data_IF_678388642170
#
_entry.id   IF_678388642170
#
_cell.length_a   1.000
_cell.length_b   1.000
_cell.length_c   1.000
_cell.angle_alpha   90.00
_cell.angle_beta   90.00
_cell.angle_gamma   90.00
#
_symmetry.space_group_name_H-M   'P 1'
#
loop_
_entity.id
_entity.type
_entity.pdbx_description
1 polymer ?
#
# COMPACT_ATOMS: atom_id res chain seq x y z
N UNK A 1 -14.07 -10.92 -20.01
CA UNK A 1 -15.49 -9.22 -20.39
C UNK A 1 -14.44 -8.17 -20.52
N UNK A 2 -14.84 -7.27 -21.65
CA UNK A 2 -14.26 -6.00 -21.62
C UNK A 2 -14.05 -5.45 -20.33
N UNK A 3 -12.67 -5.07 -20.35
CA UNK A 3 -12.14 -4.22 -19.35
C UNK A 3 -13.10 -3.16 -18.55
N UNK A 4 -13.96 -2.15 -19.39
CA UNK A 4 -14.97 -0.93 -19.57
C UNK A 4 -15.88 -1.93 -18.24
N UNK A 5 -16.35 -2.89 -18.50
CA UNK A 5 -17.37 -3.38 -17.48
C UNK A 5 -17.23 -3.61 -16.56
N UNK A 6 -15.89 -4.32 -16.15
CA UNK A 6 -15.27 -4.74 -15.50
C UNK A 6 -15.22 -3.70 -14.37
N UNK A 7 -14.29 -2.39 -14.57
CA UNK A 7 -14.05 -0.98 -13.94
C UNK A 7 -15.53 -0.65 -13.06
N UNK A 8 -16.71 -0.29 -14.26
CA UNK A 8 -17.79 0.14 -14.34
C UNK A 8 -18.43 -0.94 -12.98
N UNK A 9 -18.58 -1.70 -13.24
CA UNK A 9 -19.10 -3.18 -12.41
C UNK A 9 -18.34 -2.88 -10.82
N UNK A 10 -16.95 -2.89 -10.74
CA UNK A 10 -16.39 -2.62 -9.48
C UNK A 10 -16.56 -1.20 -8.67
N UNK A 11 -16.56 -0.40 -9.58
CA UNK A 11 -17.24 1.49 -8.89
C UNK A 11 -18.05 1.08 -8.99
N UNK A 12 -19.53 0.88 -8.95
CA UNK A 12 -20.73 0.62 -8.51
C UNK A 12 -20.60 -0.43 -7.49
N UNK A 13 -20.04 -0.87 -6.70
CA UNK A 13 -20.10 -1.51 -5.87
C UNK A 13 -18.98 -1.27 -4.35
N UNK A 14 -18.52 -0.16 -5.02
CA UNK A 14 -17.31 0.58 -4.27
C UNK A 14 -18.65 1.79 -3.54
N UNK A 15 -19.38 2.34 -5.00
CA UNK A 15 -21.10 2.97 -4.15
C UNK A 15 -21.47 2.13 -3.77
N UNK A 16 -21.81 1.23 -3.19
CA UNK A 16 -22.89 0.37 -2.12
C UNK A 16 -22.35 -0.29 -1.03
N UNK A 17 -20.83 -0.24 -1.31
CA UNK A 17 -20.35 -0.38 0.13
C UNK A 17 -19.30 1.20 0.93
N UNK A 18 -19.89 2.13 0.56
CA UNK A 18 -19.62 3.35 0.85
C UNK A 18 -20.00 3.32 2.39
N UNK A 19 -19.12 3.99 3.49
CA UNK A 19 -19.41 3.70 4.61
C UNK A 19 -20.04 2.78 5.31
N UNK A 20 -19.15 1.91 5.34
CA UNK A 20 -19.26 0.16 5.70
C UNK A 20 -20.80 -0.43 5.82
N UNK A 21 -21.33 -0.29 4.53
CA UNK A 21 -23.07 -1.03 4.54
C UNK A 21 -22.50 -2.65 4.67
N UNK A 22 -22.79 -3.03 6.35
CA UNK A 22 -23.25 -4.60 6.70
C UNK A 22 -24.16 -5.11 5.52
N UNK A 23 -25.01 -5.05 5.26
CA UNK A 23 -25.79 -5.40 4.60
C UNK A 23 -25.42 -5.78 3.25
N UNK A 24 -24.59 -5.23 2.15
CA UNK A 24 -23.80 -5.59 1.03
C UNK A 24 -22.72 -6.09 1.96
N UNK A 25 -21.88 -5.55 2.26
CA UNK A 25 -20.76 -6.80 2.95
C UNK A 25 -20.72 -8.23 3.11
N UNK A 26 -22.59 -8.19 3.82
CA UNK A 26 -22.94 -9.61 3.96
C UNK A 26 -22.96 -10.03 2.39
N UNK A 27 -23.74 -9.91 2.06
CA UNK A 27 -24.45 -10.23 0.33
C UNK A 27 -23.22 -10.28 -0.31
N UNK A 28 -22.21 -9.44 -0.28
CA UNK A 28 -21.08 -9.97 -1.32
C UNK A 28 -20.22 -11.07 -0.71
N UNK A 29 -19.83 -11.21 0.85
CA UNK A 29 -19.23 -11.80 1.60
C UNK A 29 -20.42 -13.75 1.17
N UNK A 30 -21.81 -13.85 1.25
CA UNK A 30 -22.22 -14.92 1.21
C UNK A 30 -21.91 -15.43 -0.59
N UNK A 31 -22.16 -14.59 -1.14
CA UNK A 31 -21.95 -14.52 -2.52
C UNK A 31 -20.28 -14.87 -2.70
N UNK A 32 -19.05 -14.65 -2.35
CA UNK A 32 -17.73 -14.91 -2.45
C UNK A 32 -17.51 -16.36 -1.90
N UNK A 33 -18.26 -16.78 -0.84
CA UNK A 33 -18.03 -18.24 -0.09
C UNK A 33 -18.44 -19.40 -1.19
N UNK A 34 -19.56 -18.69 -2.26
CA UNK A 34 -19.23 -20.37 -2.98
C UNK A 34 -18.50 -20.34 -3.80
N UNK A 35 -18.55 -21.42 -4.54
CA UNK A 35 -17.43 -22.34 -5.47
C UNK A 35 -16.73 -21.77 -6.30
N UNK A 36 -18.20 -20.72 -7.05
CA UNK A 36 -17.87 -20.13 -8.41
C UNK A 36 -17.35 -18.59 -8.28
N UNK A 37 -16.27 -18.27 -6.78
CA UNK A 37 -15.88 -17.48 -6.47
C UNK A 37 -14.45 -17.34 -6.95
N UNK A 38 -14.09 -18.74 -7.06
CA UNK A 38 -12.50 -19.08 -7.34
C UNK A 38 -11.76 -18.00 -8.47
N UNK A 39 -12.47 -17.42 -9.84
CA UNK A 39 -12.29 -16.90 -10.99
C UNK A 39 -12.36 -15.30 -10.25
N UNK A 40 -13.46 -14.59 -9.90
CA UNK A 40 -13.06 -13.49 -8.74
C UNK A 40 -11.62 -13.62 -8.33
N UNK A 41 -11.22 -14.33 -7.28
CA UNK A 41 -9.95 -14.20 -6.47
C UNK A 41 -8.54 -14.02 -7.30
N UNK A 42 -9.00 -15.10 -8.52
CA UNK A 42 -8.00 -15.49 -9.13
C UNK A 42 -7.65 -13.83 -10.23
N UNK A 43 -8.69 -13.37 -10.53
CA UNK A 43 -8.77 -11.89 -11.20
C UNK A 43 -8.24 -11.18 -10.34
N UNK A 44 -8.33 -11.31 -8.64
CA UNK A 44 -7.84 -10.08 -7.98
C UNK A 44 -6.82 -9.84 -8.26
N UNK A 45 -6.31 -11.49 -7.86
CA UNK A 45 -4.36 -11.91 -7.67
C UNK A 45 -3.93 -11.06 -9.06
N UNK A 46 -4.55 -12.08 -10.36
CA UNK A 46 -3.84 -11.04 -11.26
C UNK A 46 -3.79 -10.00 -11.72
N UNK A 47 -4.32 -9.01 -10.69
CA UNK A 47 -4.74 -7.77 -11.19
C UNK A 47 -3.68 -7.08 -10.40
N UNK A 48 -3.31 -7.81 -9.07
CA UNK A 48 -2.15 -7.44 -7.88
C UNK A 48 -0.84 -7.74 -8.79
N UNK A 49 -0.57 -9.20 -9.02
CA UNK A 49 0.55 -9.75 -9.62
C UNK A 49 0.78 -8.67 -10.90
N UNK A 50 0.06 -7.96 -11.45
CA UNK A 50 0.44 -7.37 -12.72
C UNK A 50 1.32 -6.21 -12.35
N UNK A 51 0.48 -5.66 -11.34
CA UNK A 51 1.05 -4.05 -10.92
C UNK A 51 2.46 -4.18 -10.35
N UNK A 52 2.50 -5.35 -9.46
CA UNK A 52 4.01 -5.55 -9.34
C UNK A 52 4.80 -5.68 -10.18
N UNK A 53 4.50 -6.34 -11.67
CA UNK A 53 5.33 -6.48 -12.43
C UNK A 53 5.45 -5.35 -13.15
N UNK A 54 4.91 -4.61 -12.73
CA UNK A 54 4.48 -2.75 -13.41
C UNK A 54 5.73 -2.01 -12.84
N UNK A 55 5.81 -2.45 -11.16
CA UNK A 55 6.63 -1.82 -10.31
C UNK A 55 7.99 -2.16 -10.95
N UNK A 56 8.47 -3.92 -10.69
CA UNK A 56 9.40 -4.41 -11.14
C UNK A 56 10.31 -3.90 -12.55
N UNK A 57 9.45 -3.56 -13.39
CA UNK A 57 9.67 -2.79 -14.60
C UNK A 57 10.28 -1.24 -14.74
N UNK A 58 9.57 -0.73 -13.96
CA UNK A 58 9.99 0.82 -13.54
C UNK A 58 10.99 0.78 -12.93
N UNK A 59 11.20 0.14 -11.86
CA UNK A 59 12.10 0.01 -10.47
C UNK A 59 13.78 -0.80 -12.25
N UNK A 60 13.80 -1.49 -13.00
CA UNK A 60 14.67 -1.52 -13.95
C UNK A 60 14.90 -0.58 -14.97
N UNK A 61 13.94 0.14 -15.28
CA UNK A 61 14.29 0.99 -16.20
C UNK A 61 15.02 2.35 -15.43
N UNK A 62 14.50 2.85 -14.21
CA UNK A 62 14.94 3.50 -13.50
C UNK A 62 17.12 3.50 -13.29
N UNK A 63 16.79 2.16 -12.88
CA UNK A 63 18.19 1.53 -12.96
C UNK A 63 18.83 1.72 -14.08
N UNK A 64 18.74 1.44 -15.46
CA UNK A 64 19.35 2.06 -16.49
C UNK A 64 19.31 3.23 -16.62
N UNK A 65 18.26 3.90 -16.47
CA UNK A 65 18.72 5.76 -16.38
C UNK A 65 19.83 6.02 -15.80
N UNK A 66 20.04 5.30 -14.34
CA UNK A 66 21.26 6.22 -13.42
C UNK A 66 21.86 5.51 -13.61
N UNK A 67 22.70 4.43 -14.69
CA UNK A 67 23.90 3.82 -15.23
C UNK A 67 24.41 4.47 -15.98
N UNK A 68 23.76 5.90 -16.69
CA UNK A 68 23.99 6.19 -17.67
C UNK A 68 25.10 5.41 -19.28
N UNK A 69 24.20 4.34 -19.18
CA UNK A 69 24.63 3.74 -20.42
C UNK A 69 23.73 3.76 -21.49
N UNK A 70 22.59 4.95 -21.71
CA UNK A 70 21.76 5.14 -22.67
C UNK A 70 22.48 6.82 -23.07
N UNK A 71 21.69 6.95 -24.72
CA UNK A 71 22.46 8.06 -25.08
C UNK A 71 20.76 8.88 -24.74
N UNK A 72 21.32 10.30 -24.72
CA UNK A 72 20.28 11.60 -24.60
C UNK A 72 18.83 10.80 -24.72
N UNK A 73 18.89 10.34 -26.50
CA UNK A 73 17.25 10.11 -27.30
C UNK A 73 16.93 9.03 -26.50
N UNK A 74 17.26 7.62 -26.35
CA UNK A 74 17.02 6.30 -25.52
C UNK A 74 16.67 6.38 -24.51
N UNK A 75 16.98 7.59 -23.32
CA UNK A 75 16.85 8.02 -22.38
C UNK A 75 15.36 8.94 -22.66
N UNK A 76 15.03 9.48 -23.48
CA UNK A 76 13.52 10.05 -23.21
C UNK A 76 12.61 9.24 -23.90
N UNK A 77 13.01 8.60 -25.16
CA UNK A 77 11.82 7.73 -25.37
C UNK A 77 11.60 6.30 -23.95
N UNK A 78 12.89 5.67 -23.51
CA UNK A 78 12.42 4.89 -22.13
C UNK A 78 11.74 5.78 -21.18
N UNK A 79 11.85 7.06 -20.67
CA UNK A 79 11.26 7.78 -19.54
C UNK A 79 9.37 7.82 -20.25
N UNK A 80 9.52 8.05 -21.51
CA UNK A 80 7.89 8.55 -21.92
C UNK A 80 7.12 7.08 -21.57
N UNK A 81 7.78 5.93 -22.34
CA UNK A 81 7.06 4.19 -22.47
C UNK A 81 6.98 4.13 -20.93
N UNK A 82 8.45 4.46 -19.94
CA UNK A 82 7.65 3.86 -18.09
C UNK A 82 6.97 4.98 -17.94
N UNK A 83 6.44 6.24 -18.09
CA UNK A 83 5.30 7.00 -17.83
C UNK A 83 4.10 6.47 -18.42
N UNK A 84 4.12 6.56 -19.42
CA UNK A 84 2.70 5.10 -19.92
C UNK A 84 2.06 4.05 -19.27
N UNK A 85 3.21 3.43 -18.91
CA UNK A 85 3.24 2.15 -18.38
C UNK A 85 2.68 2.35 -16.66
N UNK A 86 3.39 3.36 -16.05
CA UNK A 86 2.78 3.47 -15.02
C UNK A 86 1.04 4.15 -14.73
N UNK A 87 0.85 4.81 -15.46
CA UNK A 87 -0.57 5.20 -15.70
C UNK A 87 -1.49 4.33 -16.04
N UNK A 88 -1.07 2.95 -16.46
CA UNK A 88 -1.75 1.90 -16.91
C UNK A 88 -1.90 0.98 -15.69
N UNK A 89 -0.57 0.60 -15.14
CA UNK A 89 -0.61 -0.33 -14.40
C UNK A 89 -0.95 0.23 -13.16
N UNK A 90 -0.76 1.41 -12.63
CA UNK A 90 -1.46 1.28 -11.34
C UNK A 90 -1.88 2.98 -11.33
N UNK A 91 -2.02 3.34 -12.16
CA UNK A 91 -2.59 4.87 -11.46
C UNK A 91 -3.72 4.79 -11.19
N UNK A 92 -4.69 6.17 -10.32
CA UNK A 92 -5.13 6.35 -9.56
C UNK A 92 -6.66 5.63 -10.27
N UNK A 93 -6.95 5.59 -11.39
CA UNK A 93 -8.42 4.71 -11.48
C UNK A 93 -7.96 3.63 -12.34
N UNK A 94 -6.76 2.81 -12.00
CA UNK A 94 -6.27 1.84 -12.44
C UNK A 94 -6.90 0.36 -12.02
N UNK A 95 -7.08 -0.62 -12.38
CA UNK A 95 -8.00 -1.67 -12.00
C UNK A 95 -7.67 -2.20 -10.90
N UNK A 96 -6.66 -2.56 -10.25
CA UNK A 96 -5.89 -2.83 -9.37
C UNK A 96 -6.23 -1.97 -7.89
N UNK A 97 -6.21 -0.53 -8.17
CA UNK A 97 -6.44 0.57 -7.19
C UNK A 97 -8.07 0.29 -7.31
N UNK A 98 -9.01 0.17 -7.70
CA UNK A 98 -10.32 -0.37 -7.87
C UNK A 98 -10.31 -1.37 -7.00
N UNK A 99 -9.63 -2.22 -7.11
CA UNK A 99 -9.91 -3.81 -6.75
C UNK A 99 -9.21 -3.69 -5.05
N UNK A 100 -8.32 -2.98 -4.86
CA UNK A 100 -7.74 -3.31 -3.57
C UNK A 100 -8.67 -1.94 -2.71
N UNK A 101 -9.53 -1.45 -2.90
CA UNK A 101 -9.84 -0.24 -2.44
C UNK A 101 -11.95 -1.29 -1.79
N UNK A 102 -12.15 -1.87 -3.14
CA UNK A 102 -13.18 -3.03 -2.98
C UNK A 102 -13.15 -4.00 -1.84
N UNK A 103 -11.65 -4.22 -1.62
CA UNK A 103 -11.15 -5.23 -0.88
C UNK A 103 -11.35 -5.06 0.83
N UNK A 104 -10.87 -3.17 0.65
CA UNK A 104 -10.34 -2.94 1.77
C UNK A 104 -12.29 -2.46 2.18
N UNK A 105 -12.99 -2.29 1.52
CA UNK A 105 -14.35 -1.38 1.95
C UNK A 105 -15.21 -2.66 2.16
N UNK A 106 -15.16 -3.96 1.67
CA UNK A 106 -15.46 -5.68 2.43
C UNK A 106 -15.32 -5.70 2.91
N UNK A 107 -14.22 -5.31 3.95
CA UNK A 107 -13.55 -5.48 5.66
C UNK A 107 -14.00 -4.60 6.25
N UNK A 108 -14.18 -3.51 6.16
CA UNK A 108 -14.55 -2.33 6.63
C UNK A 108 -15.00 -2.78 7.96
N UNK A 109 -15.01 -1.75 9.16
CA UNK A 109 -15.39 -2.22 10.07
C UNK A 109 -14.83 -3.41 11.48
N UNK A 110 -14.44 -4.08 10.58
CA UNK A 110 -13.47 -5.46 11.07
C UNK A 110 -15.04 -6.37 11.07
N UNK A 111 -14.74 -6.92 9.71
CA UNK A 111 -15.68 -8.11 9.51
C UNK A 111 -14.90 -9.30 9.00
N UNK A 112 -14.81 -9.80 10.16
CA UNK A 112 -14.15 -11.50 9.60
C UNK A 112 -14.31 -11.88 9.07
N UNK A 113 -15.68 -12.72 8.84
CA UNK A 113 -16.67 -13.42 7.79
C UNK A 113 -15.27 -13.05 6.25
N UNK A 114 -15.18 -11.66 5.74
CA UNK A 114 -14.79 -11.17 5.12
C UNK A 114 -12.82 -11.52 4.74
N UNK A 115 -12.68 -10.81 6.26
CA UNK A 115 -10.98 -10.84 6.49
C UNK A 115 -10.47 -12.45 6.27
N UNK A 116 -11.40 -13.33 6.60
CA UNK A 116 -11.09 -14.63 6.86
C UNK A 116 -10.91 -15.29 5.59
N UNK A 117 -11.69 -14.77 4.20
CA UNK A 117 -11.67 -15.21 2.87
C UNK A 117 -10.55 -14.71 1.89
N UNK A 118 -9.87 -12.91 2.57
CA UNK A 118 -9.42 -12.54 2.20
C UNK A 118 -7.64 -13.31 1.91
N UNK A 119 -7.64 -14.19 3.16
CA UNK A 119 -6.59 -15.08 2.79
C UNK A 119 -6.74 -16.33 2.67
N UNK A 120 -8.03 -16.86 2.78
CA UNK A 120 -8.23 -18.48 2.99
C UNK A 120 -9.65 -18.74 2.41
N UNK A 121 -9.82 -19.27 0.97
CA UNK A 121 -11.08 -19.43 0.59
C UNK A 121 -10.80 -20.64 0.34
N UNK A 122 -11.66 -21.64 1.45
CA UNK A 122 -11.64 -22.78 1.88
C UNK A 122 -12.72 -23.87 0.83
N UNK A 123 -13.85 -23.31 -0.05
CA UNK A 123 -14.31 -23.35 -0.49
C UNK A 123 -14.40 -23.51 -1.98
N UNK A 124 -13.10 -22.72 -2.34
CA UNK A 124 -13.07 -22.67 -3.35
C UNK A 124 -12.22 -23.89 -3.93
N UNK A 125 -11.89 -24.06 -5.10
CA UNK A 125 -10.59 -25.18 -6.14
C UNK A 125 -9.40 -24.98 -5.76
N UNK A 126 -9.20 -23.87 -6.03
CA UNK A 126 -7.90 -22.90 -5.07
C UNK A 126 -8.00 -21.86 -4.52
N UNK A 127 -7.30 -21.73 -3.28
CA UNK A 127 -7.03 -20.29 -2.49
C UNK A 127 -6.20 -19.14 -3.28
N UNK A 128 -6.38 -18.25 -2.81
CA UNK A 128 -5.34 -17.34 -2.78
C UNK A 128 -5.41 -15.98 -2.10
N UNK A 129 -3.96 -16.41 -1.39
CA UNK A 129 -3.82 -15.32 -0.54
C UNK A 129 -3.59 -13.66 -0.59
N UNK A 130 -4.30 -12.91 -0.98
CA UNK A 130 -4.37 -11.42 -1.54
C UNK A 130 -3.84 -10.78 -0.64
N UNK A 131 -3.80 -11.32 0.77
CA UNK A 131 -2.83 -10.62 2.12
C UNK A 131 -1.53 -10.22 1.72
N UNK A 132 -1.15 -11.78 1.60
CA UNK A 132 0.81 -11.79 1.31
C UNK A 132 0.86 -11.00 -0.37
N UNK A 133 -0.21 -10.55 -1.14
CA UNK A 133 0.01 -9.97 -2.56
C UNK A 133 -0.45 -8.51 -2.06
N UNK A 134 -0.68 -8.08 -1.32
CA UNK A 134 -0.98 -6.48 -0.95
C UNK A 134 0.11 -6.55 -0.22
N UNK A 135 1.14 -7.58 0.59
CA UNK A 135 2.54 -6.97 1.22
C UNK A 135 3.33 -7.14 0.22
N UNK A 136 3.37 -7.87 -0.87
CA UNK A 136 4.13 -8.17 -2.06
C UNK A 136 4.07 -6.42 -3.01
N UNK A 137 3.21 -6.27 -3.16
CA UNK A 137 2.76 -4.41 -3.64
C UNK A 137 4.13 -3.38 -2.57
N UNK A 138 3.76 -3.36 -1.47
CA UNK A 138 4.79 -2.61 -0.14
C UNK A 138 5.92 -2.54 -0.53
N UNK A 139 5.94 -4.26 -0.79
CA UNK A 139 7.50 -4.51 -1.23
C UNK A 139 8.13 -4.03 -2.14
N UNK A 140 7.24 -4.30 -3.48
CA UNK A 140 7.81 -3.63 -4.89
C UNK A 140 8.00 -2.39 -4.69
N UNK A 141 6.78 -1.41 -3.96
CA UNK A 141 6.69 -0.53 -4.03
C UNK A 141 8.14 1.05 -3.38
N UNK A 142 8.47 -0.14 -2.30
CA UNK A 142 9.26 0.66 -1.00
C UNK A 142 10.65 0.97 -1.44
N UNK A 143 11.67 0.38 -2.61
CA UNK A 143 12.65 0.94 -3.04
C UNK A 143 12.36 2.05 -4.22
N UNK A 144 11.03 2.70 -4.49
CA UNK A 144 11.09 3.19 -5.74
C UNK A 144 10.48 4.75 -4.72
N UNK A 145 10.34 4.60 -3.90
CA UNK A 145 9.40 5.84 -2.83
C UNK A 145 9.98 6.80 -2.91
N UNK A 146 11.15 6.85 -2.51
CA UNK A 146 12.43 8.10 -2.08
C UNK A 146 12.41 8.98 -3.43
N UNK A 147 12.43 8.20 -4.44
CA UNK A 147 12.95 9.12 -5.55
C UNK A 147 11.29 9.61 -6.23
N UNK A 148 10.71 8.34 -6.39
CA UNK A 148 9.02 9.09 -6.77
C UNK A 148 9.05 10.10 -6.24
N UNK A 149 8.45 10.05 -4.79
CA UNK A 149 8.08 11.21 -4.34
C UNK A 149 9.35 12.74 -4.17
N UNK A 150 10.56 12.72 -4.43
CA UNK A 150 11.22 13.70 -4.77
C UNK A 150 10.58 14.31 -6.19
N UNK A 151 10.11 13.28 -7.22
CA UNK A 151 9.68 13.48 -8.43
C UNK A 151 8.19 14.12 -8.42
N UNK A 152 7.44 14.20 -7.31
CA UNK A 152 5.89 14.10 -7.00
C UNK A 152 5.01 13.35 -7.55
N UNK A 153 5.56 12.45 -8.09
CA UNK A 153 4.66 10.80 -8.20
C UNK A 153 4.20 10.96 -6.88
N UNK A 154 2.37 10.99 -7.54
CA UNK A 154 1.91 10.90 -6.57
C UNK A 154 1.26 9.65 -6.34
N UNK A 155 0.77 8.90 -7.90
CA UNK A 155 0.52 7.73 -8.07
C UNK A 155 0.92 6.08 -7.44
N UNK A 156 2.23 6.26 -7.28
CA UNK A 156 2.98 5.19 -6.65
C UNK A 156 2.86 5.91 -4.82
N UNK A 157 2.67 6.76 -4.40
CA UNK A 157 2.66 7.22 -2.71
C UNK A 157 0.87 6.34 -2.91
N UNK A 158 -0.03 6.57 -3.85
CA UNK A 158 -1.50 6.61 -3.61
C UNK A 158 -1.88 4.81 -3.63
N UNK A 159 -0.94 4.21 -4.29
CA UNK A 159 -0.87 2.49 -4.65
C UNK A 159 0.07 2.14 -3.29
N UNK A 160 1.01 2.83 -2.91
CA UNK A 160 1.12 2.13 -1.16
C UNK A 160 0.52 2.51 0.06
N UNK A 161 -0.27 3.38 -0.21
CA UNK A 161 -1.41 4.22 1.11
C UNK A 161 -2.32 2.82 0.48
N UNK A 162 -2.67 2.88 -0.48
CA UNK A 162 -3.89 2.29 -0.56
C UNK A 162 -3.46 0.52 -0.27
N UNK A 163 -2.75 -0.20 -0.59
CA UNK A 163 -2.13 -1.40 -0.05
C UNK A 163 -2.05 -1.28 1.28
N UNK A 164 -1.19 0.01 2.21
CA UNK A 164 -1.53 -0.44 3.80
C UNK A 164 -2.77 -0.35 4.33
N UNK A 165 -3.36 0.65 3.34
CA UNK A 165 -5.10 0.29 4.44
C UNK A 165 -5.89 -1.08 4.23
N UNK A 166 -5.51 -1.31 2.82
CA UNK A 166 -6.46 -2.92 2.19
C UNK A 166 -5.82 -3.95 3.56
N UNK A 167 -4.76 -4.05 3.99
CA UNK A 167 -3.51 -5.03 4.88
C UNK A 167 -4.28 -4.45 6.20
N UNK A 168 -4.27 -3.23 6.67
CA UNK A 168 -4.88 -2.80 8.03
C UNK A 168 -6.43 -3.16 8.06
N UNK A 169 -7.44 -3.13 7.18
CA UNK A 169 -8.45 -3.57 7.33
C UNK A 169 -8.76 -4.95 7.14
N UNK A 170 -7.78 -6.07 6.47
CA UNK A 170 -7.20 -7.31 6.80
C UNK A 170 -7.47 -7.76 8.33
N UNK A 171 -6.76 -7.45 9.25
CA UNK A 171 -5.84 -7.77 10.49
C UNK A 171 -6.85 -6.66 11.57
N UNK A 172 -7.07 -5.77 11.46
CA UNK A 172 -7.75 -4.39 12.36
C UNK A 172 -8.97 -5.46 13.00
N UNK A 173 -9.31 -5.64 14.29
CA UNK A 173 -10.08 -6.34 14.88
C UNK A 173 -9.70 -7.42 15.60
N UNK A 174 -9.48 -8.09 16.36
CA UNK A 174 -8.37 -9.41 16.50
C UNK A 174 -9.12 -10.12 15.66
N UNK A 175 -7.73 -10.41 14.40
CA UNK A 175 -7.72 -11.20 13.73
C UNK A 175 -6.58 -11.99 13.23
N UNK A 176 -6.16 -12.82 14.22
CA UNK A 176 -5.23 -13.71 14.23
C UNK A 176 -4.91 -14.74 13.65
N UNK A 177 -5.57 -14.81 12.45
CA UNK A 177 -5.01 -15.87 11.37
C UNK A 177 -3.91 -14.80 10.48
N UNK A 178 -4.87 -14.12 10.01
CA UNK A 178 -4.31 -12.78 9.10
C UNK A 178 -2.83 -12.16 9.76
N UNK A 179 -3.02 -11.48 10.74
CA UNK A 179 -1.66 -11.32 12.14
C UNK A 179 -1.10 -12.41 11.41
N UNK A 180 -1.01 -13.42 11.77
CA UNK A 180 -0.09 -14.58 11.76
C UNK A 180 0.72 -14.71 9.95
N UNK A 181 -0.17 -14.65 9.11
CA UNK A 181 0.22 -14.49 8.00
C UNK A 181 0.68 -13.18 7.61
N UNK A 182 0.58 -11.80 8.19
CA UNK A 182 1.59 -10.76 7.86
C UNK A 182 2.72 -10.55 8.69
N UNK A 183 2.88 -11.71 9.76
CA UNK A 183 4.14 -11.69 10.45
C UNK A 183 5.15 -12.53 9.45
N UNK A 184 4.88 -13.56 9.31
CA UNK A 184 5.54 -14.22 7.79
C UNK A 184 6.27 -13.69 6.64
N UNK A 185 5.44 -12.81 6.65
CA UNK A 185 5.84 -11.89 5.46
C UNK A 185 7.24 -11.04 5.56
N UNK A 186 7.58 -10.25 4.47
CA UNK A 186 8.77 -9.29 4.92
C UNK A 186 7.84 -7.56 5.29
N UNK A 187 6.61 -7.68 5.63
CA UNK A 187 6.21 -6.47 5.78
C UNK A 187 7.10 -5.37 6.38
N UNK A 188 7.15 -6.25 8.39
CA UNK A 188 7.88 -5.26 9.11
C UNK A 188 9.49 -5.04 8.60
N UNK A 189 10.28 -5.68 7.74
CA UNK A 189 11.64 -5.12 7.45
C UNK A 189 11.17 -3.78 6.48
N UNK A 190 10.05 -4.15 5.75
CA UNK A 190 9.65 -3.04 4.41
C UNK A 190 9.18 -1.64 5.17
N UNK A 191 8.43 -1.97 6.10
CA UNK A 191 8.12 -0.57 6.72
C UNK A 191 9.75 0.31 7.62
N UNK A 192 10.57 -0.85 8.39
CA UNK A 192 11.64 -0.75 9.04
C UNK A 192 12.66 0.10 7.69
N UNK A 193 13.09 -0.23 6.52
CA UNK A 193 13.36 0.30 5.88
C UNK A 193 12.48 1.59 4.97
N UNK A 194 11.26 1.49 4.99
CA UNK A 194 10.82 2.79 4.22
C UNK A 194 11.00 3.91 5.45
N UNK A 195 11.15 3.68 6.90
CA UNK A 195 11.29 5.04 7.75
C UNK A 195 12.51 5.38 7.37
N UNK A 196 13.72 4.27 7.12
CA UNK A 196 15.03 4.90 7.05
C UNK A 196 15.18 5.79 5.37
N UNK A 197 14.81 5.39 4.67
CA UNK A 197 14.39 5.59 2.90
C UNK A 197 13.48 7.40 2.70
N UNK A 198 12.45 7.16 3.89
CA UNK A 198 11.75 8.26 3.25
C UNK A 198 11.66 9.63 4.78
N UNK A 199 13.35 10.20 4.28
CA UNK A 199 13.53 11.31 5.01
C UNK A 199 12.83 12.41 4.73
N UNK A 200 12.03 13.09 5.27
CA UNK A 200 11.76 14.34 5.57
C UNK A 200 12.72 15.67 4.66
N UNK A 201 12.37 16.30 3.74
CA UNK A 201 13.15 16.80 2.96
C UNK A 201 12.94 18.56 3.94
N UNK A 202 14.11 19.49 3.75
CA UNK A 202 13.78 20.88 3.85
C UNK A 202 12.98 21.51 2.75
N UNK A 203 11.70 21.93 2.47
CA UNK A 203 10.96 22.55 1.37
C UNK A 203 11.23 23.97 0.90
N UNK A 204 11.55 23.93 -0.21
CA UNK A 204 12.23 25.03 -0.65
C UNK A 204 10.61 26.30 -0.83
N UNK A 205 10.44 27.60 -0.45
CA UNK A 205 9.26 28.09 0.09
C UNK A 205 7.66 27.88 -0.89
N UNK A 206 7.53 27.21 -0.08
CA UNK A 206 5.68 27.21 -0.69
C UNK A 206 5.17 26.96 -2.15
N UNK A 207 6.23 26.72 -3.17
CA UNK A 207 5.39 26.45 -4.45
C UNK A 207 5.68 24.96 -4.96
N UNK A 208 6.11 24.19 -4.00
CA UNK A 208 5.81 22.74 -4.17
C UNK A 208 4.83 22.04 -3.76
N UNK A 209 3.87 22.66 -4.70
CA UNK A 209 2.53 21.52 -4.45
C UNK A 209 2.04 21.20 -5.39
N UNK A 210 1.71 19.42 -5.03
CA UNK A 210 1.90 18.58 -5.96
C UNK A 210 0.59 18.25 -6.99
N UNK A 211 0.74 18.03 -8.33
CA UNK A 211 -0.27 18.37 -9.26
C UNK A 211 -1.56 17.57 -8.73
N UNK A 212 -3.02 17.71 -8.49
CA UNK A 212 -3.98 16.97 -7.97
C UNK A 212 -4.50 17.04 -6.74
N UNK A 213 -3.24 17.14 -5.61
CA UNK A 213 -3.39 16.68 -4.46
C UNK A 213 -2.99 17.97 -3.63
N UNK A 214 -3.59 18.82 -2.54
CA UNK A 214 -3.30 19.73 -2.04
C UNK A 214 -2.03 19.52 -0.51
N UNK A 215 -1.35 18.35 -1.22
CA UNK A 215 -0.33 18.09 -0.46
C UNK A 215 1.04 18.32 -0.85
N UNK A 216 2.13 18.53 -0.33
CA UNK A 216 3.51 18.59 -0.43
C UNK A 216 4.09 17.14 -0.55
N UNK A 217 4.87 16.88 -0.74
CA UNK A 217 6.08 15.66 -0.52
C UNK A 217 6.43 14.87 0.73
N UNK A 218 6.14 15.94 1.89
CA UNK A 218 7.02 15.39 2.94
C UNK A 218 4.50 14.78 3.41
N UNK A 219 3.77 15.35 3.32
CA UNK A 219 2.77 15.50 3.30
C UNK A 219 2.65 13.71 3.24
N UNK A 220 2.79 13.01 1.97
CA UNK A 220 2.78 12.20 1.26
C UNK A 220 3.68 10.97 2.13
N UNK A 221 5.40 11.48 2.54
CA UNK A 221 5.74 11.19 3.26
C UNK A 221 5.31 10.30 4.62
N UNK A 222 4.46 11.79 5.00
CA UNK A 222 4.04 11.10 6.65
C UNK A 222 3.05 10.62 6.60
N UNK A 223 2.09 10.14 5.57
CA UNK A 223 0.77 9.47 5.59
C UNK A 223 1.16 8.50 5.38
N UNK A 224 2.35 8.06 4.27
CA UNK A 224 3.28 6.52 3.98
C UNK A 224 3.54 5.92 5.44
N UNK A 225 4.31 6.56 6.38
CA UNK A 225 4.73 6.01 7.41
C UNK A 225 3.38 5.94 8.51
N UNK A 226 2.68 6.69 8.62
CA UNK A 226 1.25 6.63 9.73
C UNK A 226 0.80 5.53 9.14
N UNK A 227 0.63 5.07 7.90
CA UNK A 227 -0.60 3.93 7.21
C UNK A 227 0.45 3.08 7.74
N UNK A 228 1.86 3.09 7.43
CA UNK A 228 2.82 1.78 8.11
C UNK A 228 2.57 1.61 9.46
N UNK A 229 2.50 2.43 10.02
CA UNK A 229 2.99 2.11 11.62
C UNK A 229 0.98 1.58 12.23
N UNK A 230 -0.22 2.15 11.42
CA UNK A 230 -1.50 1.72 11.93
C UNK A 230 -1.50 0.37 11.75
N UNK A 231 -0.73 -0.27 10.35
CA UNK A 231 -0.84 -1.59 10.21
C UNK A 231 -0.25 -2.46 11.30
N UNK A 232 0.99 -1.70 11.58
CA UNK A 232 1.59 -2.41 13.17
C UNK A 232 1.07 -2.45 13.98
N UNK A 233 0.22 -1.43 14.55
CA UNK A 233 -0.67 -1.24 15.80
C UNK A 233 -2.42 -2.01 15.09
N UNK A 234 -2.66 -2.54 14.20
CA UNK A 234 -3.87 -3.03 13.96
C UNK A 234 -3.20 -4.83 14.47
N UNK A 235 -2.18 -4.74 13.94
CA UNK A 235 -1.14 -6.43 14.21
C UNK A 235 -1.07 -6.54 16.03
N UNK A 236 -1.22 -5.39 16.62
CA UNK A 236 -0.55 -5.60 18.37
C UNK A 236 -1.93 -5.57 18.65
N UNK A 237 -3.36 -5.23 18.36
CA UNK A 237 -4.43 -5.56 18.57
C UNK A 237 -4.91 -7.24 19.52
N UNK A 238 -4.26 -7.94 18.64
CA UNK A 238 -4.72 -9.24 18.71
C UNK A 238 -4.09 -10.53 19.45
N UNK A 239 -2.38 -9.16 20.00
CA UNK A 239 -1.91 -10.00 20.47
C UNK A 239 -2.30 -10.82 22.02
N UNK A 240 -2.08 -12.20 22.05
CA UNK A 240 -1.80 -12.66 23.45
C UNK A 240 -0.19 -13.36 23.16
N UNK A 241 0.66 -13.33 22.40
CA UNK A 241 1.69 -14.22 22.44
C UNK A 241 2.87 -12.84 22.48
N UNK A 242 3.53 -13.34 23.30
CA UNK A 242 4.91 -11.61 23.63
C UNK A 242 5.74 -12.43 22.12
N UNK A 243 5.78 -13.35 21.80
CA UNK A 243 6.68 -13.12 20.30
C UNK A 243 6.76 -12.31 19.42
N UNK A 244 5.29 -11.92 18.98
CA UNK A 244 4.80 -10.95 18.43
C UNK A 244 5.73 -8.95 18.47
N UNK A 245 5.13 -8.68 19.99
CA UNK A 245 5.75 -7.57 20.30
C UNK A 245 7.45 -7.91 19.83
N UNK A 246 8.00 -9.09 20.70
CA UNK A 246 9.69 -9.33 20.55
C UNK A 246 10.40 -9.13 19.40
N UNK A 247 9.29 -9.81 17.99
CA UNK A 247 9.86 -9.52 16.90
C UNK A 247 9.68 -8.29 16.09
N UNK A 248 8.77 -7.47 16.37
CA UNK A 248 8.74 -6.06 15.96
C UNK A 248 9.56 -5.24 16.50
N UNK A 249 10.07 -5.67 17.80
CA UNK A 249 11.43 -4.58 18.60
C UNK A 249 12.44 -5.18 17.83
N UNK A 250 12.90 -6.63 17.77
CA UNK A 250 13.90 -7.04 17.04
C UNK A 250 14.07 -6.31 15.26
N UNK A 251 13.33 -6.09 14.30
CA UNK A 251 12.59 -5.29 13.45
C UNK A 251 12.76 -3.75 13.25
N UNK A 252 12.36 -3.07 14.07
CA UNK A 252 12.14 -1.62 14.27
C UNK A 252 13.65 -1.12 15.14
N UNK A 253 13.89 -0.66 13.95
CA UNK A 253 15.23 0.75 14.64
C UNK A 253 13.94 1.88 15.06
N UNK A 254 13.69 1.37 16.58
CA UNK A 254 12.84 2.73 17.09
C UNK A 254 13.64 4.45 17.13
N UNK A 255 14.78 4.03 17.41
CA UNK A 255 15.61 5.41 16.63
C UNK A 255 15.66 5.84 15.58
N UNK A 256 15.70 5.50 14.28
CA UNK A 256 15.39 5.93 13.21
C UNK A 256 14.02 6.47 13.37
N UNK A 257 12.75 5.81 13.62
CA UNK A 257 11.40 6.04 13.74
C UNK A 257 11.71 7.54 15.06
N UNK A 258 11.88 7.35 15.82
CA UNK A 258 12.26 8.72 16.59
C UNK A 258 13.26 9.93 16.57
N UNK A 259 13.85 9.67 15.42
CA UNK A 259 15.27 10.95 15.02
C UNK A 259 14.59 11.33 13.30
N UNK A 260 13.45 10.42 13.11
CA UNK A 260 12.18 11.29 11.80
C UNK A 260 11.28 11.93 12.39
N UNK A 261 10.71 11.65 13.42
CA UNK A 261 9.80 12.53 14.05
C UNK A 261 10.11 13.28 14.77
N UNK A 262 11.37 13.86 15.04
CA UNK A 262 11.87 15.23 15.50
C UNK A 262 12.06 15.63 13.81
N UNK A 263 13.25 15.33 13.25
CA UNK A 263 13.14 16.18 12.35
C UNK A 263 11.84 16.91 11.59
N UNK A 264 10.97 15.86 11.44
CA UNK A 264 9.32 16.66 11.42
C UNK A 264 9.43 17.24 12.13
N UNK A 265 9.12 17.61 13.40
CA UNK A 265 8.73 18.49 14.37
C UNK A 265 9.40 19.78 14.23
N UNK A 266 10.78 19.74 13.89
CA UNK A 266 11.92 20.73 13.13
C UNK A 266 11.14 21.28 12.67
N UNK A 267 10.74 21.28 11.40
CA UNK A 267 10.10 21.40 10.24
C UNK A 267 9.16 21.80 10.31
N UNK A 268 8.16 21.29 11.24
CA UNK A 268 6.46 22.50 11.72
C UNK A 268 7.22 23.27 12.66
N UNK A 269 8.39 23.22 12.59
CA UNK A 269 8.30 24.55 14.05
C UNK A 269 7.73 24.14 15.69
N UNK A 270 7.72 23.05 15.56
CA UNK A 270 7.22 22.77 16.87
C UNK A 270 8.26 22.12 17.58
N UNK A 271 9.53 21.81 17.47
CA UNK A 271 10.68 21.54 18.26
C UNK A 271 11.47 22.40 17.68
N UNK A 272 12.48 22.64 18.96
CA UNK A 272 14.16 22.90 18.53
C UNK A 272 14.81 21.86 17.83
N UNK A 273 16.09 22.39 17.38
CA UNK A 273 16.99 21.81 16.47
C UNK A 273 17.57 20.66 17.15
N UNK A 274 17.51 21.06 18.91
CA UNK A 274 18.12 20.15 19.74
C UNK A 274 17.00 18.95 20.61
N UNK A 275 15.68 18.99 19.58
CA UNK A 275 14.65 18.30 20.19
C UNK A 275 13.73 18.70 21.71
N UNK A 276 14.08 20.00 21.73
CA UNK A 276 12.88 20.44 22.83
C UNK A 276 11.80 21.46 22.35
N UNK A 277 10.76 21.02 23.21
CA UNK A 277 9.43 21.33 22.21
C UNK A 277 9.71 22.96 23.06
N UNK A 278 8.91 23.93 21.53
CA UNK A 278 9.05 25.00 21.46
C UNK A 278 8.22 25.59 22.63
#
# INVERSE_FOLDING_TARGET
PDQVVQVNAVRLLLALLQGGCRKVQRTACEWLRGPHSTMFFLHCRDAIDGAIESLKEYKRTLKKLTRGTMTAEDRQEEAEGAEEGLQLGFGRHSLVMLIMRMLQLTMEGQYSPMQDLFSLQPQNTASYDLLTKCVEVVEAAQPLLADSLSFNDADLAGLTLQACETISESIQGPNRGNAKILLATNFLAAVNRSFSSLRYVSLPSRNDKIRGWDLTSNDLRCWIKTSMLSCCLAMLEAVKDPRLPTQMLEFFELHNIAEEMTANGVLLGLVDAQGFFA
#
